data_IF_636836043876
#
_entry.id   IF_636836043876
#
_cell.length_a   1.000
_cell.length_b   1.000
_cell.length_c   1.000
_cell.angle_alpha   90.00
_cell.angle_beta   90.00
_cell.angle_gamma   90.00
#
_symmetry.space_group_name_H-M   'P 1'
#
loop_
_entity.id
_entity.type
_entity.pdbx_description
1 polymer ?
#
# COMPACT_ATOMS: atom_id res chain seq x y z
N UNK A 1 -20.58 1.51 -12.09
CA UNK A 1 -19.44 1.95 -13.05
C UNK A 1 -17.77 1.37 -12.19
N UNK A 2 -17.39 0.16 -12.72
CA UNK A 2 -16.49 -0.02 -12.88
C UNK A 2 -15.21 0.68 -12.39
N UNK A 3 -14.79 0.62 -11.24
CA UNK A 3 -12.96 0.92 -11.45
C UNK A 3 -12.34 0.17 -11.55
N UNK A 4 -11.56 1.15 -12.74
CA UNK A 4 -10.28 1.01 -13.22
C UNK A 4 -8.84 0.52 -12.22
N UNK A 5 -8.17 -0.50 -12.33
CA UNK A 5 -6.80 -0.98 -11.90
C UNK A 5 -6.22 -0.03 -11.84
N UNK A 6 -5.78 0.54 -10.57
CA UNK A 6 -4.92 1.59 -9.82
C UNK A 6 -3.41 0.89 -10.93
N UNK A 7 -2.58 2.28 -11.41
CA UNK A 7 -1.40 2.24 -12.12
C UNK A 7 -0.10 1.57 -11.08
N UNK A 8 1.22 0.71 -11.27
CA UNK A 8 2.05 1.05 -10.82
C UNK A 8 2.64 2.63 -9.90
N UNK A 9 2.23 3.59 -11.01
CA UNK A 9 2.69 5.15 -10.28
C UNK A 9 1.89 5.48 -9.38
N UNK A 10 0.16 4.76 -9.56
CA UNK A 10 -0.70 5.19 -8.64
C UNK A 10 -0.44 4.50 -6.87
N UNK A 11 0.15 3.13 -7.36
CA UNK A 11 0.42 2.73 -5.51
C UNK A 11 1.52 3.57 -5.08
N UNK A 12 2.57 3.70 -6.11
CA UNK A 12 4.04 4.64 -5.57
C UNK A 12 3.91 5.50 -5.47
N UNK A 13 2.80 6.47 -5.63
CA UNK A 13 2.01 7.53 -4.72
C UNK A 13 1.72 7.65 -3.39
N UNK A 14 0.87 6.45 -3.34
CA UNK A 14 0.42 6.64 -1.85
C UNK A 14 1.30 6.15 -1.13
N UNK A 15 2.31 5.44 -1.24
CA UNK A 15 3.61 5.12 -0.41
C UNK A 15 4.23 6.41 -0.17
N UNK A 16 4.36 7.47 -1.22
CA UNK A 16 4.78 8.49 -0.75
C UNK A 16 4.54 9.52 -0.14
N UNK A 17 3.26 9.32 -0.14
CA UNK A 17 2.04 9.80 0.45
C UNK A 17 2.25 9.63 2.26
N UNK A 18 2.22 8.62 1.90
CA UNK A 18 2.19 8.05 3.51
C UNK A 18 3.79 8.27 4.19
N UNK A 19 4.80 8.13 3.79
CA UNK A 19 6.27 8.32 4.10
C UNK A 19 6.52 10.02 4.44
N UNK A 20 6.06 10.75 3.41
CA UNK A 20 5.95 11.78 3.72
C UNK A 20 5.11 12.55 5.22
N UNK A 21 4.40 11.72 5.10
CA UNK A 21 2.91 12.15 5.86
C UNK A 21 2.27 13.17 5.45
N UNK A 22 1.93 13.34 4.15
CA UNK A 22 0.42 14.01 3.29
C UNK A 22 -0.49 13.30 3.06
N UNK A 23 -0.60 11.97 3.85
CA UNK A 23 -1.55 10.82 3.88
C UNK A 23 -1.51 10.30 5.12
N UNK A 24 -2.57 9.58 6.06
CA UNK A 24 -2.33 9.00 7.32
C UNK A 24 -2.48 7.91 6.41
N UNK A 25 -2.75 6.57 7.67
CA UNK A 25 -2.23 5.21 7.29
C UNK A 25 -4.01 4.75 6.67
N UNK A 26 -4.64 5.17 8.06
CA UNK A 26 -6.26 4.61 7.52
C UNK A 26 -6.89 5.40 6.13
N UNK A 27 -5.91 6.36 6.00
CA UNK A 27 -6.53 7.12 4.53
C UNK A 27 -6.14 5.99 3.19
N UNK A 28 -4.74 5.56 3.39
CA UNK A 28 -4.02 4.93 2.51
C UNK A 28 -4.69 3.31 2.24
N UNK A 29 -5.34 3.08 3.65
CA UNK A 29 -5.78 1.32 4.02
C UNK A 29 -7.26 1.68 3.07
N UNK A 30 -8.03 2.33 3.23
CA UNK A 30 -9.67 2.85 2.85
C UNK A 30 -8.69 3.24 1.30
N UNK A 31 -8.12 3.87 0.87
CA UNK A 31 -7.74 3.87 -0.80
C UNK A 31 -7.73 2.36 -1.50
N UNK A 32 -6.76 1.49 -0.76
CA UNK A 32 -6.01 0.01 -1.07
C UNK A 32 -7.16 -0.40 -1.14
N UNK A 33 -8.22 -0.83 -0.11
CA UNK A 33 -9.55 -1.51 0.21
C UNK A 33 -10.54 -1.70 -1.26
N UNK A 34 -10.71 -0.20 -1.75
CA UNK A 34 -11.56 0.22 -2.97
C UNK A 34 -10.96 -1.11 -4.14
N UNK A 35 -9.73 -1.50 -4.66
CA UNK A 35 -8.71 -2.18 -5.15
C UNK A 35 -8.37 -3.78 -5.25
N UNK A 36 -8.99 -3.98 -3.27
CA UNK A 36 -8.47 -5.14 -3.05
C UNK A 36 -9.75 -5.65 -2.79
N UNK A 37 -10.74 -5.46 -2.25
CA UNK A 37 -12.05 -6.24 -2.09
C UNK A 37 -12.99 -6.01 -3.20
N UNK A 38 -12.97 -5.30 -3.95
CA UNK A 38 -13.56 -5.00 -5.00
C UNK A 38 -13.46 -6.04 -6.32
N UNK A 39 -14.07 -6.35 -7.25
CA UNK A 39 -13.15 -7.59 -7.83
C UNK A 39 -12.81 -7.20 -9.17
N UNK A 40 -11.98 -6.16 -9.08
CA UNK A 40 -10.94 -5.51 -9.85
C UNK A 40 -9.51 -6.28 -10.53
N UNK A 41 -9.59 -6.78 -11.90
CA UNK A 41 -8.45 -7.10 -12.02
C UNK A 41 -7.66 -6.35 -12.37
N UNK A 42 -6.13 -6.57 -11.17
CA UNK A 42 -4.89 -6.15 -11.44
C UNK A 42 -3.84 -7.56 -11.52
N UNK A 43 -3.76 -6.97 -13.18
CA UNK A 43 -3.18 -7.76 -13.81
C UNK A 43 -1.61 -8.15 -13.27
N UNK A 44 -0.94 -6.73 -12.82
CA UNK A 44 0.78 -6.52 -12.86
C UNK A 44 0.50 -6.82 -11.01
N UNK A 45 1.38 -7.78 -11.15
CA UNK A 45 1.64 -8.95 -9.88
C UNK A 45 2.25 -8.09 -8.67
N UNK A 46 3.28 -7.06 -9.01
CA UNK A 46 4.16 -6.21 -8.57
C UNK A 46 2.41 -5.33 -7.73
N UNK A 47 1.99 -4.22 -8.39
CA UNK A 47 0.81 -3.99 -8.08
C UNK A 47 -0.36 -4.38 -7.05
N UNK A 48 -0.55 -5.92 -7.46
CA UNK A 48 -1.62 -6.56 -6.16
C UNK A 48 -0.64 -6.98 -5.07
N UNK A 49 0.13 -7.27 -5.31
CA UNK A 49 1.15 -7.30 -3.53
C UNK A 49 1.34 -6.54 -2.86
N UNK A 50 1.65 -5.05 -3.51
CA UNK A 50 1.68 -3.75 -3.03
C UNK A 50 0.43 -3.10 -2.17
N UNK A 51 -0.77 -3.48 -3.29
CA UNK A 51 -1.87 -3.17 -2.78
C UNK A 51 -2.13 -3.67 -1.67
N UNK A 52 -1.92 -5.61 -1.66
CA UNK A 52 -2.68 -6.22 -0.19
C UNK A 52 -1.18 -5.79 0.77
N UNK A 53 -0.55 -4.58 0.84
CA UNK A 53 0.49 -4.59 1.33
C UNK A 53 0.02 -3.06 2.30
N UNK A 54 -0.73 -2.16 1.53
CA UNK A 54 -1.51 -0.90 1.59
C UNK A 54 -2.71 -1.54 2.43
N UNK A 55 -3.67 -2.21 2.04
CA UNK A 55 -4.53 -2.72 2.58
C UNK A 55 -4.23 -3.24 4.06
N UNK A 56 -4.62 -2.66 5.06
CA UNK A 56 -4.38 -3.25 6.54
C UNK A 56 -3.44 -2.86 7.04
N UNK A 57 -2.49 -1.59 6.40
CA UNK A 57 -1.01 -1.09 7.38
C UNK A 57 -1.71 -0.21 8.50
N UNK A 58 -2.87 -0.10 8.63
CA UNK A 58 -3.45 0.76 9.65
C UNK A 58 -4.02 -0.12 11.20
N UNK A 59 -3.39 -1.26 10.47
CA UNK A 59 -3.45 -2.40 11.61
C UNK A 59 -2.58 -2.35 13.07
N UNK A 60 -3.40 -2.36 14.28
CA UNK A 60 -2.05 -2.23 15.56
C UNK A 60 -1.39 -3.35 15.44
N UNK A 61 -0.26 -3.62 15.97
CA UNK A 61 0.66 -4.99 16.65
C UNK A 61 0.09 -5.20 17.70
N UNK A 62 -0.43 -4.46 18.51
CA UNK A 62 -1.39 -4.69 20.06
C UNK A 62 -1.93 -3.66 20.73
N UNK A 63 -2.30 -4.10 21.78
CA UNK A 63 -3.04 -2.52 22.38
C UNK A 63 -2.05 -1.87 22.93
N UNK A 64 -0.86 -1.47 22.65
CA UNK A 64 0.21 -0.67 22.70
C UNK A 64 -0.49 0.49 21.67
N UNK A 65 -1.13 0.14 20.84
CA UNK A 65 -1.13 0.95 19.92
C UNK A 65 -0.13 1.30 18.90
N UNK A 66 1.00 0.62 18.80
CA UNK A 66 1.85 0.48 17.98
C UNK A 66 1.55 -0.16 16.45
N UNK A 67 1.40 -0.03 15.03
CA UNK A 67 1.37 -0.68 13.87
C UNK A 67 2.23 -1.58 13.83
N UNK A 68 1.43 -2.74 12.99
CA UNK A 68 2.02 -3.78 12.54
C UNK A 68 3.27 -3.73 11.68
N UNK A 69 3.10 -2.45 11.18
CA UNK A 69 4.22 -2.49 9.70
C UNK A 69 4.90 -1.12 10.14
N UNK A 70 5.90 -0.38 10.49
CA UNK A 70 6.78 0.56 11.05
C UNK A 70 7.00 1.34 9.61
N UNK A 71 7.56 2.45 9.56
CA UNK A 71 7.74 3.16 8.38
C UNK A 71 8.84 2.55 7.84
N UNK A 72 9.69 2.16 8.41
CA UNK A 72 11.40 1.83 7.59
C UNK A 72 10.47 0.38 6.46
N UNK A 73 9.88 -0.57 7.15
CA UNK A 73 9.07 -1.76 6.36
C UNK A 73 8.47 -1.00 5.25
N UNK A 74 7.88 -0.01 5.66
CA UNK A 74 6.73 0.57 3.92
C UNK A 74 8.01 1.25 3.04
N UNK A 75 9.16 1.81 3.48
CA UNK A 75 10.23 2.33 2.63
C UNK A 75 10.66 1.11 1.64
N UNK A 76 10.90 0.11 2.38
CA UNK A 76 11.76 -1.23 1.72
C UNK A 76 10.25 -1.97 0.76
N UNK A 77 9.09 -2.09 0.84
CA UNK A 77 8.27 -2.53 0.23
C UNK A 77 8.00 -1.23 -0.97
N UNK A 78 8.14 -0.01 -1.10
CA UNK A 78 8.32 0.89 -1.96
C UNK A 78 9.44 0.65 -2.72
N UNK A 79 10.42 0.24 -2.61
CA UNK A 79 11.78 0.19 -3.44
C UNK A 79 11.78 -1.46 -4.34
N UNK A 80 11.23 -1.96 -3.53
CA UNK A 80 10.84 -3.61 -3.94
C UNK A 80 9.82 -3.18 -5.43
N UNK A 81 8.85 -2.13 -4.96
CA UNK A 81 7.72 -1.96 -5.89
C UNK A 81 8.13 -0.94 -7.03
N UNK A 82 9.20 -0.85 -6.66
CA UNK A 82 9.95 0.31 -7.73
C UNK A 82 11.17 -0.56 -8.42
N UNK A 83 11.57 -1.54 -8.31
CA UNK A 83 12.88 -2.74 -8.67
C UNK A 83 14.01 -2.59 -7.77
N UNK A 84 14.41 -1.70 -6.95
CA UNK A 84 15.32 -1.06 -6.35
C UNK A 84 15.50 -2.50 -5.09
N UNK A 85 15.11 -3.58 -5.33
CA UNK A 85 14.83 -4.27 -4.31
C UNK A 85 16.17 -5.48 -4.18
N UNK A 86 16.26 -5.76 -5.59
CA UNK A 86 16.74 -6.86 -6.11
C UNK A 86 18.09 -7.06 -5.74
N UNK A 87 18.56 -8.03 -4.95
CA UNK A 87 19.87 -8.84 -4.88
C UNK A 87 19.47 -10.11 -5.17
#
# INVERSE_FOLDING_TARGET
>A
MSLEPPSRADVERQFERLLSGAAGREEVDRWAARYFTEDVDVADPLVWSALGRLHGIDLPAGPAGEYLHDLHQVSEWLSELRGDGSE
#
